data_IF_102956606891
#
_entry.id   IF_102956606891
#
_cell.length_a   1.000
_cell.length_b   1.000
_cell.length_c   1.000
_cell.angle_alpha   90.00
_cell.angle_beta   90.00
_cell.angle_gamma   90.00
#
_symmetry.space_group_name_H-M   'P 1'
#
loop_
_entity.id
_entity.type
_entity.pdbx_description
1 polymer ?
#
# COMPACT_ATOMS: atom_id res chain seq x y z
N UNK A 1 -12.51 27.95 9.53
CA UNK A 1 -12.76 27.19 8.28
C UNK A 1 -12.70 25.61 9.07
N UNK A 2 -13.53 25.01 8.64
CA UNK A 2 -13.61 23.75 8.21
C UNK A 2 -13.21 23.07 7.01
N UNK A 3 -12.62 21.99 7.43
CA UNK A 3 -11.54 21.07 5.78
C UNK A 3 -11.80 19.39 6.59
N UNK A 4 -12.15 18.79 5.42
CA UNK A 4 -12.21 17.12 5.40
C UNK A 4 -11.60 16.67 4.45
N UNK A 5 -10.75 15.75 4.69
CA UNK A 5 -10.37 14.96 3.37
C UNK A 5 -10.35 13.76 3.56
N UNK A 6 -10.97 13.52 2.26
CA UNK A 6 -11.32 11.83 2.17
C UNK A 6 -10.30 11.58 0.88
N UNK A 7 -9.38 10.53 1.68
CA UNK A 7 -8.22 9.29 0.81
C UNK A 7 -8.56 7.79 0.27
N UNK A 8 -8.89 8.20 -1.13
CA UNK A 8 -8.15 6.76 -1.51
C UNK A 8 -7.67 6.18 -2.28
N UNK A 9 -7.75 4.57 -2.74
CA UNK A 9 -6.78 3.74 -2.63
C UNK A 9 -5.33 3.65 -2.07
N UNK A 10 -4.54 3.44 -2.28
CA UNK A 10 -3.32 2.74 -1.46
C UNK A 10 -2.42 3.55 -0.54
N UNK A 11 -1.63 2.50 0.32
CA UNK A 11 -0.91 3.46 1.40
C UNK A 11 -0.12 4.54 0.90
N UNK A 12 0.55 4.74 -0.07
CA UNK A 12 1.34 5.67 -0.72
C UNK A 12 0.40 7.10 -0.63
N UNK A 13 -0.82 6.52 -1.27
CA UNK A 13 -1.62 7.94 -0.75
C UNK A 13 -2.23 8.33 0.29
N UNK A 14 -2.18 7.36 1.63
CA UNK A 14 -2.45 7.70 2.63
C UNK A 14 -1.57 8.42 3.29
N UNK A 15 -0.13 8.43 2.96
CA UNK A 15 0.48 9.16 3.83
C UNK A 15 0.60 10.44 2.70
N UNK A 16 0.26 10.60 1.37
CA UNK A 16 0.38 12.00 0.70
C UNK A 16 -1.12 13.16 1.90
N UNK A 17 -2.18 12.57 1.87
CA UNK A 17 -3.02 12.99 2.69
C UNK A 17 -2.81 13.33 4.38
N UNK A 18 -2.08 12.03 5.02
CA UNK A 18 -2.05 12.62 6.05
C UNK A 18 -1.12 14.06 6.29
N UNK A 19 0.41 13.82 5.48
CA UNK A 19 0.45 15.41 5.39
C UNK A 19 0.37 16.60 4.35
N UNK A 20 -0.98 16.16 3.84
CA UNK A 20 -1.83 17.48 3.46
C UNK A 20 -2.59 17.55 4.73
N UNK A 21 -2.84 16.60 5.86
CA UNK A 21 -3.61 17.43 7.13
C UNK A 21 -2.67 17.44 8.35
N UNK A 22 -1.08 17.63 8.33
CA UNK A 22 -0.44 17.92 8.72
C UNK A 22 -0.44 19.61 8.27
N UNK A 23 -0.16 19.84 6.77
CA UNK A 23 0.46 21.15 6.70
C UNK A 23 -1.20 21.85 6.50
N UNK A 24 -2.41 21.67 6.44
CA UNK A 24 -3.42 22.22 7.03
C UNK A 24 -3.63 22.75 8.40
N UNK A 25 -3.43 21.48 9.22
CA UNK A 25 -3.34 22.38 10.52
C UNK A 25 -2.15 23.36 10.85
N UNK A 26 -0.95 23.23 10.31
CA UNK A 26 0.02 23.71 10.76
C UNK A 26 -0.41 25.63 9.95
N UNK A 27 -1.41 25.48 9.23
CA UNK A 27 -2.13 27.09 8.41
C UNK A 27 -3.12 27.24 9.42
N UNK A 28 -3.56 26.57 10.13
CA UNK A 28 -4.32 27.01 11.45
C UNK A 28 -5.88 26.71 11.13
N UNK A 29 -6.26 26.07 9.79
CA UNK A 29 -7.55 25.24 9.65
C UNK A 29 -8.37 23.95 10.33
N UNK A 30 -9.28 24.41 10.81
CA UNK A 30 -9.36 23.33 11.75
C UNK A 30 -9.82 21.85 10.81
N UNK A 31 -9.80 20.48 11.03
CA UNK A 31 -10.16 19.76 10.61
C UNK A 31 -11.04 18.86 10.83
N UNK A 32 -12.21 18.24 9.65
CA UNK A 32 -13.20 17.40 10.29
C UNK A 32 -13.29 16.76 9.80
N UNK A 33 -13.94 15.18 9.84
CA UNK A 33 -14.54 13.95 9.85
C UNK A 33 -15.63 13.86 9.07
N UNK A 34 -16.48 14.91 9.77
CA UNK A 34 -18.06 14.63 9.16
C UNK A 34 -17.95 15.69 7.53
N UNK A 35 -17.81 14.98 6.53
CA UNK A 35 -18.28 16.25 5.57
C UNK A 35 -19.15 17.24 5.35
N UNK A 36 -20.51 17.00 6.06
CA UNK A 36 -21.42 17.88 6.03
C UNK A 36 -20.98 19.22 6.36
N UNK A 37 -20.02 19.08 7.61
CA UNK A 37 -19.49 20.24 8.22
C UNK A 37 -18.22 21.19 7.49
N UNK A 38 -17.74 20.14 6.92
CA UNK A 38 -16.33 20.92 6.24
C UNK A 38 -16.95 21.82 5.06
N UNK A 39 -16.08 23.01 5.31
CA UNK A 39 -16.25 24.30 4.05
C UNK A 39 -15.51 23.87 3.08
N UNK A 40 -14.18 23.41 3.08
CA UNK A 40 -13.25 22.66 2.03
C UNK A 40 -13.34 21.11 2.09
N UNK A 41 -13.80 20.22 1.22
CA UNK A 41 -13.84 18.91 0.75
C UNK A 41 -12.67 18.54 -0.13
N UNK A 42 -11.50 17.91 0.39
CA UNK A 42 -10.30 17.60 -0.40
C UNK A 42 -10.40 16.19 -0.41
N UNK A 43 -10.55 15.57 -1.95
CA UNK A 43 -10.52 14.09 -2.13
C UNK A 43 -9.71 13.67 -3.05
N UNK A 44 -8.67 12.86 -2.19
CA UNK A 44 -7.22 12.46 -2.50
C UNK A 44 -7.70 10.64 -3.12
N UNK A 45 -7.32 10.91 -4.64
CA UNK A 45 -7.65 10.04 -5.55
C UNK A 45 -6.81 8.79 -6.35
N UNK A 46 -7.85 7.79 -6.59
CA UNK A 46 -7.25 6.75 -6.78
C UNK A 46 -7.37 6.71 -8.41
N UNK A 47 -6.64 6.69 -9.26
CA UNK A 47 -6.23 6.61 -10.68
C UNK A 47 -5.78 5.19 -11.38
N UNK A 48 -5.43 3.93 -10.99
CA UNK A 48 -4.67 2.86 -10.98
C UNK A 48 -5.28 2.10 -12.01
N UNK A 49 -6.54 1.44 -11.74
CA UNK A 49 -7.28 0.78 -12.34
C UNK A 49 -8.67 0.94 -12.58
N UNK A 50 -9.49 0.68 -13.03
CA UNK A 50 -10.63 1.09 -13.69
C UNK A 50 -11.76 0.97 -12.50
N UNK A 51 -11.89 -0.48 -11.93
CA UNK A 51 -12.84 0.44 -11.00
C UNK A 51 -12.32 1.15 -9.22
N UNK A 52 -11.00 1.87 -9.73
CA UNK A 52 -10.50 2.82 -8.38
C UNK A 52 -10.87 4.13 -9.30
N UNK A 53 -11.50 4.20 -10.84
CA UNK A 53 -11.22 5.68 -11.11
C UNK A 53 -12.52 5.65 -10.87
N UNK A 54 -13.79 4.50 -11.12
CA UNK A 54 -15.17 5.02 -10.62
C UNK A 54 -14.99 5.18 -9.51
N UNK A 55 -14.55 4.68 -8.66
CA UNK A 55 -15.06 4.95 -7.06
C UNK A 55 -13.87 6.07 -6.53
N UNK A 56 -13.37 6.56 -7.47
CA UNK A 56 -12.87 7.87 -7.26
C UNK A 56 -13.60 9.09 -7.46
N UNK A 57 -14.25 8.54 -9.13
CA UNK A 57 -15.46 9.58 -9.49
C UNK A 57 -16.78 9.83 -8.64
N UNK A 58 -17.19 8.84 -8.09
CA UNK A 58 -18.25 8.30 -7.53
C UNK A 58 -18.16 9.02 -6.14
N UNK A 59 -17.54 9.13 -5.58
CA UNK A 59 -16.78 9.55 -4.11
C UNK A 59 -17.05 11.35 -4.74
N UNK A 60 -16.06 12.01 -5.25
CA UNK A 60 -16.17 13.16 -6.31
C UNK A 60 -17.52 13.59 -6.11
N UNK A 61 -18.13 12.82 -6.79
CA UNK A 61 -19.39 13.38 -6.79
C UNK A 61 -20.56 13.88 -5.72
N UNK A 62 -20.41 12.32 -4.95
CA UNK A 62 -20.85 12.16 -3.49
C UNK A 62 -20.68 13.44 -2.75
N UNK A 63 -19.46 14.22 -2.81
CA UNK A 63 -18.69 14.83 -1.51
C UNK A 63 -19.23 16.30 -2.46
N UNK A 64 -19.37 16.65 -3.73
CA UNK A 64 -20.17 17.44 -4.44
C UNK A 64 -21.68 17.62 -3.77
N UNK A 65 -22.34 16.76 -3.56
CA UNK A 65 -23.61 17.08 -2.96
C UNK A 65 -24.03 18.06 -1.52
N UNK A 66 -22.58 17.94 -0.93
CA UNK A 66 -22.54 18.74 0.46
C UNK A 66 -22.44 20.19 0.01
N UNK A 67 -22.35 20.44 -1.68
CA UNK A 67 -22.06 22.20 -1.42
C UNK A 67 -23.46 22.43 -1.77
N UNK A 68 -25.15 21.38 -1.69
CA UNK A 68 -26.02 21.87 -1.93
C UNK A 68 -26.50 21.67 -0.81
N UNK A 69 -26.08 20.69 0.76
CA UNK A 69 -27.07 19.75 1.33
C UNK A 69 -26.26 19.97 2.75
N UNK A 70 -24.66 20.46 2.51
CA UNK A 70 -23.94 20.53 3.88
C UNK A 70 -23.61 22.26 4.16
N UNK A 71 -22.02 22.64 4.38
CA UNK A 71 -21.01 23.76 4.65
C UNK A 71 -20.64 24.10 3.41
N UNK A 72 -20.14 22.76 2.63
CA UNK A 72 -19.14 22.75 1.50
C UNK A 72 -19.62 23.77 0.78
N UNK A 73 -18.25 24.29 0.39
CA UNK A 73 -18.15 25.65 -0.67
C UNK A 73 -17.17 25.60 -2.07
N UNK A 74 -16.19 24.62 -1.67
CA UNK A 74 -15.11 24.35 -2.68
C UNK A 74 -14.72 22.51 -2.39
N UNK A 75 -14.66 22.18 -3.84
CA UNK A 75 -14.09 21.11 -3.82
C UNK A 75 -12.82 20.81 -4.37
N UNK A 76 -11.61 20.14 -3.37
CA UNK A 76 -10.00 20.35 -4.17
C UNK A 76 -10.34 18.46 -4.88
N UNK A 77 -9.62 18.02 -5.46
CA UNK A 77 -9.61 16.89 -6.30
C UNK A 77 -7.93 16.64 -6.37
N UNK A 78 -7.17 15.56 -5.76
CA UNK A 78 -5.90 15.36 -6.18
C UNK A 78 -5.53 13.91 -6.45
N UNK A 79 -4.42 13.59 -6.53
CA UNK A 79 -4.10 11.88 -6.23
C UNK A 79 -3.76 11.62 -7.67
N UNK A 80 -3.88 10.13 -8.03
CA UNK A 80 -3.43 9.95 -9.24
C UNK A 80 -4.55 9.64 -10.64
N UNK A 81 -5.47 9.52 -9.47
CA UNK A 81 -7.00 9.93 -10.80
C UNK A 81 -6.52 11.45 -11.48
N UNK A 82 -6.64 12.29 -10.94
CA UNK A 82 -6.16 14.02 -10.84
C UNK A 82 -4.64 13.96 -12.21
N UNK A 83 -3.90 13.27 -11.64
CA UNK A 83 -2.67 13.42 -12.12
C UNK A 83 -3.09 13.08 -13.72
N UNK A 84 -3.79 11.76 -14.08
CA UNK A 84 -3.69 10.87 -15.24
C UNK A 84 -4.66 11.58 -16.10
N UNK A 85 -5.89 12.33 -15.20
CA UNK A 85 -6.89 12.84 -15.92
C UNK A 85 -7.29 14.34 -16.08
N UNK A 86 -6.50 15.09 -15.46
CA UNK A 86 -6.46 16.62 -14.97
C UNK A 86 -7.67 17.59 -16.12
N UNK A 87 -7.21 17.44 -17.09
CA UNK A 87 -8.03 18.37 -17.88
C UNK A 87 -9.16 17.48 -18.46
N UNK A 88 -9.50 16.23 -18.56
CA UNK A 88 -10.82 15.10 -18.82
C UNK A 88 -11.38 15.59 -17.07
N UNK A 89 -11.02 15.71 -15.95
CA UNK A 89 -12.12 16.12 -14.66
C UNK A 89 -12.00 17.20 -15.01
N UNK A 90 -11.41 17.98 -15.07
CA UNK A 90 -12.09 19.73 -15.22
C UNK A 90 -12.97 19.97 -15.74
N UNK A 91 -13.07 19.60 -17.18
CA UNK A 91 -13.89 19.95 -17.81
C UNK A 91 -15.12 19.33 -17.73
N UNK A 92 -15.21 17.78 -17.37
CA UNK A 92 -16.54 16.96 -17.30
C UNK A 92 -17.20 17.29 -15.37
N UNK A 93 -16.26 17.65 -14.66
CA UNK A 93 -16.46 17.78 -13.23
C UNK A 93 -16.45 19.27 -12.82
N UNK A 94 -17.63 20.18 -13.74
CA UNK A 94 -17.57 21.41 -13.01
C UNK A 94 -18.03 21.55 -11.57
N UNK A 95 -18.15 20.47 -10.59
CA UNK A 95 -18.29 20.92 -8.89
C UNK A 95 -16.95 20.79 -8.19
N UNK A 96 -15.69 19.94 -9.25
CA UNK A 96 -14.44 20.18 -8.73
C UNK A 96 -14.10 22.09 -9.22
N UNK A 97 -13.38 22.79 -7.88
CA UNK A 97 -12.70 24.10 -7.70
C UNK A 97 -11.11 23.80 -8.22
N UNK A 98 -10.76 23.09 -7.70
CA UNK A 98 -9.30 22.66 -8.15
C UNK A 98 -8.78 21.30 -8.55
N UNK A 99 -8.32 21.17 -9.38
CA UNK A 99 -7.88 20.04 -10.03
C UNK A 99 -6.32 20.00 -9.86
N UNK A 100 -5.45 18.54 -8.60
CA UNK A 100 -4.19 18.61 -7.74
C UNK A 100 -3.40 17.47 -8.85
N UNK A 101 -1.96 17.52 -8.99
CA UNK A 101 -1.54 16.36 -9.33
C UNK A 101 -0.59 15.46 -8.33
N UNK A 102 -0.11 14.49 -7.84
CA UNK A 102 0.57 13.75 -7.14
C UNK A 102 2.21 14.81 -6.59
N UNK A 103 2.47 15.20 -7.53
CA UNK A 103 3.86 16.31 -7.57
C UNK A 103 3.32 17.22 -6.00
N UNK A 104 2.17 18.14 -5.94
CA UNK A 104 1.64 19.29 -5.18
C UNK A 104 1.24 19.52 -4.42
N UNK A 105 0.97 17.55 -3.75
CA UNK A 105 0.54 17.59 -2.28
C UNK A 105 0.40 18.44 -1.08
N UNK A 106 1.90 19.09 -1.36
CA UNK A 106 2.65 19.60 -0.48
C UNK A 106 2.44 21.05 -0.44
N UNK A 107 1.70 21.31 -1.23
CA UNK A 107 1.62 22.67 -1.89
C UNK A 107 -0.30 23.24 -1.62
N UNK A 108 -0.72 22.38 -0.86
CA UNK A 108 -1.89 22.08 -0.17
C UNK A 108 -2.80 23.34 -0.22
N UNK A 109 -1.67 24.24 0.78
CA UNK A 109 -1.94 25.44 1.67
C UNK A 109 -2.04 26.78 0.44
N UNK A 110 -1.33 26.84 -0.41
CA UNK A 110 -1.52 27.56 -1.66
C UNK A 110 -2.68 27.25 -2.61
N UNK A 111 -3.06 26.01 -2.54
CA UNK A 111 -4.06 25.69 -3.63
C UNK A 111 -5.74 26.28 -2.60
N UNK A 112 -5.45 25.92 -1.57
CA UNK A 112 -6.48 26.47 -0.65
C UNK A 112 -6.92 27.69 -0.70
N UNK A 113 -5.80 28.69 -0.70
CA UNK A 113 -5.97 30.34 -0.72
C UNK A 113 -6.52 30.63 -2.16
N UNK A 114 -6.22 29.49 -3.36
CA UNK A 114 -6.50 29.75 -4.93
C UNK A 114 -7.89 29.62 -4.70
N UNK A 115 -8.61 28.61 -4.50
CA UNK A 115 -9.59 28.22 -4.54
C UNK A 115 -10.78 29.45 -3.49
N UNK A 116 -10.22 29.64 -2.31
CA UNK A 116 -11.19 30.91 -1.65
C UNK A 116 -10.81 31.72 -2.29
N UNK A 117 -10.03 32.24 -3.29
CA UNK A 117 -10.25 33.58 -3.81
C UNK A 117 -10.91 33.58 -4.85
N UNK A 118 -11.83 32.50 -5.67
CA UNK A 118 -12.96 31.80 -6.56
C UNK A 118 -11.78 31.35 -8.04
N UNK A 119 -10.58 30.88 -7.66
CA UNK A 119 -10.14 30.81 -8.95
C UNK A 119 -10.50 29.13 -9.12
N UNK A 120 -10.77 28.54 -10.15
CA UNK A 120 -10.97 27.52 -10.89
C UNK A 120 -9.64 26.96 -11.42
N UNK A 121 -9.10 25.97 -11.08
CA UNK A 121 -7.74 26.18 -11.72
C UNK A 121 -7.00 24.24 -11.73
N UNK A 122 -6.20 24.07 -12.95
CA UNK A 122 -5.54 22.79 -13.11
C UNK A 122 -4.21 23.15 -12.31
N UNK A 123 -3.55 22.07 -11.31
CA UNK A 123 -2.00 22.30 -10.98
C UNK A 123 -1.04 20.91 -10.80
N UNK A 124 -0.48 20.89 -11.95
CA UNK A 124 0.07 19.21 -11.95
C UNK A 124 1.53 19.73 -11.35
N UNK A 125 2.33 21.05 -11.87
CA UNK A 125 3.94 20.66 -11.40
C UNK A 125 3.96 21.48 -10.59
N UNK A 126 4.92 21.77 -9.53
CA UNK A 126 5.49 22.05 -8.63
C UNK A 126 5.70 24.12 -8.88
N UNK A 127 5.27 24.42 -7.73
CA UNK A 127 5.50 25.62 -8.04
C UNK A 127 7.16 26.54 -7.26
N UNK A 128 7.39 25.41 -6.19
CA UNK A 128 8.54 25.70 -5.55
C UNK A 128 9.58 24.30 -5.79
N UNK A 129 10.96 24.61 -5.06
CA UNK A 129 11.47 23.59 -4.78
C UNK A 129 10.94 21.85 -4.39
N UNK A 130 11.67 20.74 -4.98
CA UNK A 130 10.99 19.48 -4.03
C UNK A 130 11.85 19.54 -2.96
N UNK A 131 11.52 19.47 -1.70
CA UNK A 131 12.15 19.64 -0.67
C UNK A 131 12.45 17.89 -0.04
N UNK A 132 11.46 17.38 -0.34
CA UNK A 132 10.56 15.85 0.13
C UNK A 132 11.64 15.11 -0.55
N UNK A 133 12.45 15.13 -1.50
CA UNK A 133 13.17 14.14 -2.29
C UNK A 133 14.90 14.64 -2.46
N UNK A 134 14.97 16.17 -1.77
CA UNK A 134 16.21 16.83 -1.83
C UNK A 134 16.87 17.25 -0.46
N UNK A 135 15.83 17.67 0.71
CA UNK A 135 16.16 17.78 1.79
C UNK A 135 17.04 16.42 2.59
N UNK A 136 17.70 16.62 3.58
CA UNK A 136 18.07 15.84 4.99
C UNK A 136 17.67 16.29 5.89
N UNK A 137 17.09 17.89 5.98
CA UNK A 137 16.82 17.98 7.44
C UNK A 137 15.47 18.25 7.65
N UNK A 138 14.92 18.12 6.63
CA UNK A 138 13.53 18.61 6.60
C UNK A 138 12.21 17.65 5.85
N UNK A 139 11.60 16.78 7.00
CA UNK A 139 10.22 16.38 6.74
C UNK A 139 8.93 17.49 6.93
N UNK A 140 7.87 16.55 6.43
CA UNK A 140 6.74 17.24 6.27
C UNK A 140 5.60 16.90 7.87
N UNK A 141 5.38 17.91 8.12
CA UNK A 141 4.17 17.49 9.20
C UNK A 141 2.85 16.36 8.65
N UNK A 142 2.61 15.62 9.68
CA UNK A 142 1.96 14.43 9.16
C UNK A 142 0.56 14.72 10.28
N UNK A 143 -0.50 14.20 10.08
CA UNK A 143 -1.90 13.78 11.05
C UNK A 143 -1.88 12.93 11.04
N UNK A 144 -1.59 11.34 11.57
CA UNK A 144 -2.10 10.38 11.36
C UNK A 144 -3.21 9.69 11.43
N UNK A 145 -3.99 9.07 10.51
CA UNK A 145 -5.45 8.74 10.03
C UNK A 145 -5.28 6.99 10.49
N UNK A 146 -4.54 6.43 10.21
CA UNK A 146 -4.26 5.02 11.07
C UNK A 146 -4.03 5.02 12.20
N UNK A 147 -4.57 3.95 13.21
CA UNK A 147 -4.96 3.85 14.71
C UNK A 147 -3.45 4.18 14.92
N UNK A 148 -2.96 4.84 16.37
CA UNK A 148 -2.10 5.30 17.09
C UNK A 148 -0.34 4.89 16.94
N UNK A 149 -0.77 3.60 16.93
CA UNK A 149 0.22 2.54 16.95
C UNK A 149 1.02 1.87 15.50
N UNK A 150 -0.20 2.47 14.76
CA UNK A 150 0.54 1.84 13.29
C UNK A 150 0.91 2.93 12.44
N UNK A 151 1.71 3.05 11.56
CA UNK A 151 1.97 4.61 10.34
C UNK A 151 2.82 3.54 9.18
N UNK A 152 2.45 3.76 8.36
CA UNK A 152 3.01 3.67 7.17
C UNK A 152 4.60 5.13 6.82
N UNK A 153 5.52 4.67 6.20
CA UNK A 153 6.25 5.13 5.83
C UNK A 153 6.64 4.83 4.70
N UNK A 154 6.69 6.18 3.88
CA UNK A 154 6.82 6.13 2.44
C UNK A 154 8.45 6.55 2.18
N UNK A 155 9.61 5.72 2.06
CA UNK A 155 10.66 5.52 1.58
C UNK A 155 10.90 6.36 0.09
N UNK A 156 10.18 6.57 -0.94
CA UNK A 156 10.56 6.41 -2.26
C UNK A 156 9.34 7.16 -2.83
N UNK A 157 9.64 7.50 -4.09
CA UNK A 157 8.11 8.07 -5.05
C UNK A 157 8.49 7.73 -6.58
N UNK A 158 7.46 7.21 -7.06
CA UNK A 158 7.85 6.51 -8.34
C UNK A 158 8.14 5.33 -8.74
N UNK A 159 8.72 4.60 -10.01
CA UNK A 159 8.50 3.09 -10.65
C UNK A 159 9.51 3.55 -11.63
N UNK A 160 10.95 3.32 -12.32
CA UNK A 160 11.08 2.55 -13.39
C UNK A 160 11.18 1.12 -13.46
N UNK A 161 10.77 0.58 -12.73
CA UNK A 161 10.80 -0.72 -13.41
C UNK A 161 9.79 -1.09 -15.02
N UNK A 162 8.89 -0.13 -15.45
CA UNK A 162 8.21 -0.09 -16.87
C UNK A 162 7.15 -1.11 -17.24
N UNK A 163 6.73 -2.02 -16.11
CA UNK A 163 5.66 -2.79 -16.47
C UNK A 163 4.88 -2.65 -17.28
N UNK A 164 4.49 -3.40 -18.44
CA UNK A 164 4.01 -2.96 -19.37
C UNK A 164 2.31 -2.88 -19.22
N UNK A 165 1.87 -3.58 -17.66
CA UNK A 165 0.84 -3.42 -17.32
C UNK A 165 0.17 -1.93 -16.75
N UNK A 166 1.55 -1.81 -16.44
CA UNK A 166 1.37 -0.15 -15.18
C UNK A 166 1.27 0.56 -15.81
N UNK A 167 0.46 1.59 -15.08
CA UNK A 167 0.28 3.27 -15.47
C UNK A 167 1.38 3.94 -14.25
N UNK A 168 1.78 3.37 -13.47
CA UNK A 168 2.66 4.11 -12.59
C UNK A 168 3.42 4.93 -12.79
N UNK A 169 4.60 4.90 -13.76
CA UNK A 169 5.82 5.61 -13.71
C UNK A 169 5.30 6.69 -15.07
N UNK A 170 3.51 6.82 -15.59
CA UNK A 170 3.09 8.19 -15.96
C UNK A 170 2.55 9.02 -15.09
N UNK A 171 2.48 8.02 -14.07
CA UNK A 171 1.12 9.12 -12.83
C UNK A 171 2.22 9.72 -12.02
N UNK A 172 3.60 8.68 -11.16
CA UNK A 172 4.29 9.20 -9.92
C UNK A 172 5.33 9.93 -10.93
N UNK A 173 5.64 9.28 -11.82
CA UNK A 173 7.25 9.99 -12.47
C UNK A 173 7.89 8.83 -12.24
N UNK A 174 9.67 9.19 -12.61
CA UNK A 174 10.35 8.43 -12.29
C UNK A 174 10.63 8.20 -10.76
N UNK A 175 11.93 6.97 -10.28
CA UNK A 175 11.91 6.82 -9.13
C UNK A 175 12.52 7.96 -8.66
N UNK A 176 12.55 8.26 -7.07
CA UNK A 176 13.31 8.94 -6.20
C UNK A 176 13.18 8.34 -5.02
N UNK A 177 14.03 8.34 -4.53
CA UNK A 177 14.51 7.91 -2.86
C UNK A 177 14.48 9.11 -1.76
N UNK A 178 13.58 8.83 -0.88
CA UNK A 178 13.69 10.10 0.11
C UNK A 178 15.26 9.83 0.71
N UNK A 179 15.70 11.00 1.28
CA UNK A 179 16.81 11.08 1.90
C UNK A 179 16.93 10.44 2.75
N UNK A 180 18.05 9.31 3.34
CA UNK A 180 18.26 8.28 4.65
C UNK A 180 18.21 9.14 5.95
N UNK A 181 18.71 9.75 5.98
CA UNK A 181 18.69 11.12 7.41
C UNK A 181 17.36 11.47 7.63
N UNK A 182 16.15 11.99 6.48
CA UNK A 182 14.94 12.49 6.20
C UNK A 182 13.89 11.26 6.74
N UNK A 183 14.43 10.33 6.41
CA UNK A 183 13.07 9.25 6.34
C UNK A 183 13.41 8.85 8.08
N UNK A 184 14.63 8.33 8.62
CA UNK A 184 14.86 7.92 9.70
C UNK A 184 14.36 9.19 10.90
N UNK A 185 14.29 10.40 10.26
CA UNK A 185 13.63 11.32 11.47
C UNK A 185 12.05 11.31 11.25
N UNK A 186 11.75 10.85 10.06
CA UNK A 186 10.30 10.81 10.16
C UNK A 186 9.40 9.50 10.91
N UNK A 187 10.86 8.79 10.93
CA UNK A 187 10.70 7.50 11.49
C UNK A 187 10.35 7.55 13.38
N UNK A 188 11.85 8.16 13.41
CA UNK A 188 11.96 8.76 15.18
C UNK A 188 10.36 9.38 15.23
N UNK A 189 10.38 10.38 14.42
CA UNK A 189 9.12 11.59 15.49
C UNK A 189 7.56 10.24 14.93
N UNK A 190 7.56 10.04 14.16
CA UNK A 190 6.55 8.65 14.45
C UNK A 190 6.35 7.67 15.81
N UNK A 191 7.58 7.17 16.07
CA UNK A 191 7.79 6.25 17.19
C UNK A 191 7.57 7.25 18.35
N UNK A 192 8.71 8.58 18.15
CA UNK A 192 8.23 9.23 19.56
C UNK A 192 6.66 9.56 20.17
N UNK A 193 5.79 9.64 18.95
CA UNK A 193 4.25 9.73 18.93
C UNK A 193 3.54 8.67 19.40
N UNK A 194 4.26 7.31 19.37
CA UNK A 194 3.69 5.89 20.23
C UNK A 194 3.15 5.36 19.10
N UNK A 195 3.76 5.26 17.87
CA UNK A 195 3.57 4.15 16.72
C UNK A 195 4.40 2.92 17.47
N UNK A 196 4.24 1.78 17.41
CA UNK A 196 5.03 0.51 17.32
C UNK A 196 4.80 -0.75 16.08
N UNK A 197 4.38 0.34 15.25
CA UNK A 197 4.84 -1.32 13.59
C UNK A 197 4.71 0.09 12.61
N UNK A 198 5.54 0.26 12.28
CA UNK A 198 6.04 1.24 11.11
C UNK A 198 6.09 -0.13 10.30
N UNK A 199 5.50 0.33 8.56
CA UNK A 199 4.99 0.02 7.77
C UNK A 199 5.85 0.81 6.25
N UNK A 200 7.05 0.60 6.00
CA UNK A 200 7.85 0.63 5.10
C UNK A 200 7.51 0.36 3.70
N UNK A 201 6.94 1.38 3.14
CA UNK A 201 6.32 1.56 1.81
C UNK A 201 7.19 2.37 0.78
N UNK A 202 6.98 1.75 -0.64
CA UNK A 202 7.20 2.64 -1.75
C UNK A 202 6.86 1.95 -3.09
N UNK A 203 7.16 2.14 -4.45
CA UNK A 203 6.49 1.46 -5.33
C UNK A 203 7.18 0.37 -5.70
N UNK A 204 8.58 0.51 -5.08
CA UNK A 204 9.42 -0.53 -5.06
C UNK A 204 10.47 -0.37 -3.70
N UNK A 205 10.68 -0.89 -3.17
CA UNK A 205 10.92 -0.53 -1.73
C UNK A 205 12.32 -1.22 -1.81
N UNK A 206 12.59 -2.05 -2.55
CA UNK A 206 14.00 -2.98 -3.08
C UNK A 206 14.80 -2.37 -3.30
N UNK A 207 14.44 -0.94 -4.50
CA UNK A 207 15.27 0.11 -4.95
C UNK A 207 15.86 1.04 -4.24
N UNK A 208 15.26 1.17 -2.92
CA UNK A 208 15.52 2.20 -2.17
C UNK A 208 17.36 2.82 -2.18
N UNK A 209 17.55 3.64 -2.43
CA UNK A 209 19.02 4.48 -2.24
C UNK A 209 19.40 4.17 -3.65
N UNK A 210 18.85 3.40 -4.80
CA UNK A 210 19.81 3.72 -5.61
C UNK A 210 20.13 4.68 -6.54
N UNK A 211 19.17 5.45 -6.45
CA UNK A 211 19.08 7.11 -7.55
C UNK A 211 19.80 7.96 -5.88
N UNK A 212 20.26 7.57 -5.42
CA UNK A 212 20.99 8.79 -3.88
C UNK A 212 22.22 8.50 -4.20
N UNK A 213 23.13 9.50 -4.09
CA UNK A 213 24.33 9.48 -3.72
C UNK A 213 25.01 8.67 -3.46
N UNK A 214 26.24 8.00 -4.52
CA UNK A 214 26.70 6.43 -4.28
C UNK A 214 26.18 5.03 -5.42
N UNK A 215 24.84 5.55 -5.82
CA UNK A 215 24.43 3.96 -6.56
C UNK A 215 23.68 3.14 -5.77
N UNK A 216 23.75 2.85 -4.47
CA UNK A 216 23.92 1.61 -3.65
C UNK A 216 22.04 1.54 -3.38
N UNK A 217 21.88 0.06 -3.11
CA UNK A 217 20.75 -0.24 -2.73
C UNK A 217 20.60 -0.45 -1.26
N UNK A 218 20.02 0.44 -0.46
CA UNK A 218 20.26 1.30 0.73
C UNK A 218 18.95 0.26 1.67
N UNK A 219 18.14 -0.46 1.49
CA UNK A 219 16.86 -0.91 2.08
C UNK A 219 17.75 -2.03 3.70
N UNK A 220 18.82 -2.30 3.40
CA UNK A 220 19.16 -3.38 4.39
C UNK A 220 19.68 -1.93 5.61
N UNK A 221 20.43 -1.40 5.11
CA UNK A 221 20.98 -0.44 5.52
C UNK A 221 20.11 0.52 7.20
N UNK A 222 19.09 0.80 5.92
CA UNK A 222 17.69 1.62 6.45
C UNK A 222 17.02 0.83 7.39
N UNK A 223 17.05 -0.21 6.92
CA UNK A 223 16.15 -1.05 8.27
C UNK A 223 16.98 -1.38 9.61
N UNK A 224 18.36 -1.65 9.49
CA UNK A 224 19.06 -1.58 10.35
C UNK A 224 19.49 -1.00 11.29
N UNK A 225 18.95 0.60 10.85
CA UNK A 225 19.54 2.07 11.17
C UNK A 225 17.70 2.09 12.06
N UNK A 226 16.33 1.98 11.47
CA UNK A 226 15.28 1.72 11.97
C UNK A 226 15.02 0.64 13.00
N UNK A 227 15.48 -0.39 12.94
CA UNK A 227 16.09 -1.36 13.84
C UNK A 227 16.42 -1.16 15.87
N UNK A 228 17.15 -0.07 15.60
CA UNK A 228 17.88 0.89 16.88
C UNK A 228 17.16 1.62 17.19
N UNK A 229 15.58 2.01 16.39
CA UNK A 229 14.43 2.85 17.13
C UNK A 229 14.05 1.85 18.17
N UNK A 230 14.23 2.56 19.64
CA UNK A 230 13.29 1.55 20.79
C UNK A 230 12.09 1.11 20.53
N UNK A 231 11.05 2.23 20.81
CA UNK A 231 9.44 2.24 21.15
C UNK A 231 9.43 1.54 19.96
N UNK A 232 9.79 1.31 18.34
CA UNK A 232 9.30 0.17 17.76
C UNK A 232 9.50 -1.36 18.19
N UNK A 233 7.92 -1.87 17.74
CA UNK A 233 8.24 -3.37 17.74
C UNK A 233 8.32 -4.15 16.97
N UNK A 234 7.47 -3.29 15.56
CA UNK A 234 7.60 -4.50 14.23
C UNK A 234 7.84 -3.40 12.95
N UNK A 235 8.63 -3.46 12.23
CA UNK A 235 9.02 -2.83 11.17
C UNK A 235 8.77 -3.92 9.88
N UNK A 236 7.06 -3.22 9.00
CA UNK A 236 7.04 -4.60 8.19
C UNK A 236 7.60 -3.88 6.62
N UNK A 237 8.10 -4.85 5.77
CA UNK A 237 8.47 -4.24 4.11
C UNK A 237 7.06 -4.85 3.16
N UNK A 238 6.79 -3.70 2.52
CA UNK A 238 5.79 -3.65 1.31
C UNK A 238 6.53 -3.93 0.13
N UNK A 239 6.02 -4.04 -1.06
CA UNK A 239 6.18 -3.80 -2.46
C UNK A 239 7.49 -4.10 -2.63
N UNK A 240 8.22 -5.33 -2.50
CA UNK A 240 9.26 -5.77 -2.88
C UNK A 240 9.27 -6.35 -4.09
N UNK A 241 10.39 -6.00 -5.21
CA UNK A 241 10.93 -6.64 -6.09
C UNK A 241 12.08 -7.73 -5.89
N UNK A 242 11.51 -9.17 -6.92
CA UNK A 242 12.38 -10.40 -6.74
C UNK A 242 13.74 -10.24 -6.83
N UNK A 243 13.98 -8.95 -7.94
CA UNK A 243 15.77 -8.77 -8.25
C UNK A 243 16.81 -8.11 -7.83
N UNK A 244 15.96 -7.38 -6.91
CA UNK A 244 16.67 -6.71 -6.24
C UNK A 244 17.13 -6.93 -4.62
N UNK A 245 16.61 -8.32 -4.47
CA UNK A 245 16.23 -8.95 -3.27
C UNK A 245 17.91 -9.79 -2.73
N UNK A 246 18.97 -8.50 -2.23
CA UNK A 246 20.12 -9.07 -2.05
C UNK A 246 20.45 -10.12 -1.08
N UNK A 247 21.54 -10.83 -0.99
CA UNK A 247 21.36 -11.79 0.35
C UNK A 247 21.51 -10.88 1.45
N UNK A 248 22.73 -9.46 1.22
CA UNK A 248 22.67 -8.72 2.19
C UNK A 248 21.02 -8.35 3.05
N UNK A 249 20.33 -8.12 2.52
CA UNK A 249 18.55 -7.55 2.61
C UNK A 249 18.18 -9.30 3.29
N UNK A 250 18.37 -10.15 2.82
CA UNK A 250 17.49 -12.19 3.34
C UNK A 250 18.39 -11.93 4.65
N UNK A 251 19.62 -12.12 4.92
CA UNK A 251 20.26 -11.89 6.30
C UNK A 251 19.87 -10.60 7.05
N UNK A 252 19.51 -9.47 6.86
CA UNK A 252 18.83 -8.50 7.53
C UNK A 252 17.86 -8.93 7.85
N UNK A 253 16.31 -9.59 7.05
CA UNK A 253 14.88 -10.11 7.61
C UNK A 253 15.13 -11.00 8.39
N UNK A 254 16.59 -11.83 8.63
CA UNK A 254 16.82 -13.07 9.21
C UNK A 254 17.41 -12.80 10.71
N UNK A 255 17.81 -11.66 11.05
CA UNK A 255 18.77 -11.60 11.98
C UNK A 255 18.30 -10.20 12.95
N UNK A 256 17.40 -9.17 12.48
CA UNK A 256 16.59 -8.44 12.96
C UNK A 256 15.60 -8.48 13.69
N UNK A 257 15.71 -8.27 15.07
CA UNK A 257 14.28 -8.89 15.52
C UNK A 257 13.01 -7.66 15.66
N UNK A 258 12.96 -6.94 15.63
CA UNK A 258 11.88 -5.96 14.79
C UNK A 258 11.31 -5.88 13.60
N UNK A 259 12.11 -6.98 12.54
CA UNK A 259 11.90 -6.87 10.71
C UNK A 259 10.93 -8.00 11.33
N UNK A 260 9.48 -7.81 10.49
CA UNK A 260 8.76 -8.79 10.39
C UNK A 260 9.49 -10.01 9.74
N UNK A 261 9.25 -11.02 9.74
CA UNK A 261 9.46 -12.02 9.12
C UNK A 261 8.70 -12.45 8.06
N UNK A 262 8.33 -11.05 7.10
CA UNK A 262 6.91 -11.22 6.04
C UNK A 262 7.81 -10.49 5.03
N UNK A 263 7.23 -10.86 3.69
CA UNK A 263 7.93 -10.15 2.61
C UNK A 263 6.71 -10.28 1.39
N UNK A 264 6.43 -9.09 0.74
CA UNK A 264 5.42 -9.09 0.07
C UNK A 264 6.24 -8.58 -1.37
N UNK A 265 5.91 -9.75 -2.24
CA UNK A 265 6.67 -9.76 -3.60
C UNK A 265 5.80 -10.31 -4.82
N UNK A 266 5.44 -9.16 -5.01
CA UNK A 266 4.14 -9.52 -6.05
C UNK A 266 4.71 -10.01 -7.44
N UNK A 267 4.44 -11.37 -7.63
CA UNK A 267 5.26 -11.97 -8.91
C UNK A 267 4.69 -11.53 -9.80
N UNK A 268 3.18 -11.54 -9.88
CA UNK A 268 2.59 -11.35 -11.06
C UNK A 268 2.04 -12.54 -12.07
N UNK A 269 3.12 -13.46 -12.55
CA UNK A 269 2.79 -14.74 -13.59
C UNK A 269 3.70 -15.76 -12.64
N UNK A 270 3.54 -16.22 -13.46
CA UNK A 270 4.55 -18.33 -13.44
C UNK A 270 5.52 -18.28 -14.69
N UNK A 271 4.14 -18.47 -15.76
CA UNK A 271 5.44 -17.95 -17.09
C UNK A 271 5.98 -16.94 -17.67
N UNK A 272 7.18 -17.72 -18.32
CA UNK A 272 8.57 -16.92 -18.30
C UNK A 272 7.63 -16.56 -20.06
N UNK A 273 7.62 -16.59 -20.50
CA UNK A 273 6.47 -16.06 -21.88
C UNK A 273 5.54 -14.91 -21.25
N UNK A 274 5.10 -15.24 -20.53
CA UNK A 274 4.13 -13.69 -19.97
C UNK A 274 5.05 -12.65 -19.09
N UNK A 275 5.97 -13.42 -18.04
CA UNK A 275 6.41 -12.10 -17.37
C UNK A 275 7.61 -11.69 -18.44
N UNK A 276 8.11 -11.83 -19.89
CA UNK A 276 8.43 -11.42 -20.37
C UNK A 276 7.93 -10.09 -21.21
N UNK A 277 6.33 -10.56 -21.78
CA UNK A 277 5.61 -9.73 -21.97
C UNK A 277 4.97 -8.67 -21.21
N UNK A 278 4.74 -9.08 -20.27
CA UNK A 278 4.49 -7.98 -18.82
C UNK A 278 5.98 -7.29 -18.63
N UNK A 279 6.77 -7.27 -19.36
CA UNK A 279 8.55 -6.80 -19.69
C UNK A 279 8.95 -6.61 -17.74
N UNK A 280 8.88 -7.70 -17.28
CA UNK A 280 9.28 -8.08 -15.92
C UNK A 280 10.88 -8.76 -16.69
N UNK A 281 11.68 -8.86 -15.53
CA UNK A 281 13.11 -9.02 -15.91
C UNK A 281 13.47 -10.64 -14.87
N UNK A 282 11.75 -10.90 -14.06
CA UNK A 282 12.59 -12.31 -13.48
C UNK A 282 12.30 -13.53 -14.53
N UNK A 283 12.72 -14.56 -14.04
CA UNK A 283 12.12 -15.61 -14.56
C UNK A 283 11.55 -16.72 -13.18
N UNK A 284 10.68 -17.27 -13.90
CA UNK A 284 10.45 -18.03 -13.05
C UNK A 284 11.06 -19.54 -11.85
N UNK A 285 12.30 -19.60 -12.59
CA UNK A 285 13.40 -20.43 -11.98
C UNK A 285 14.40 -19.28 -11.05
N UNK A 286 14.43 -18.18 -11.21
CA UNK A 286 15.24 -17.26 -10.21
C UNK A 286 13.96 -16.99 -9.71
N UNK A 287 13.05 -16.71 -9.30
CA UNK A 287 12.26 -16.76 -8.39
C UNK A 287 11.66 -18.00 -7.09
N UNK A 288 11.24 -18.91 -7.95
CA UNK A 288 11.33 -20.53 -7.46
C UNK A 288 13.34 -20.68 -6.54
N UNK A 289 14.19 -20.16 -6.96
CA UNK A 289 15.39 -20.23 -6.47
C UNK A 289 15.32 -18.85 -5.27
N UNK A 290 14.81 -18.18 -5.58
CA UNK A 290 14.81 -16.88 -4.25
C UNK A 290 13.98 -17.24 -3.24
N UNK A 291 13.04 -17.96 -3.45
CA UNK A 291 11.96 -18.47 -2.43
C UNK A 291 11.88 -19.60 -1.69
N UNK A 292 13.12 -20.01 -2.35
CA UNK A 292 13.64 -21.79 -1.39
C UNK A 292 14.45 -20.85 -0.35
N UNK A 293 15.60 -20.03 -1.30
CA UNK A 293 16.69 -19.33 -0.33
C UNK A 293 15.85 -18.25 1.33
N UNK A 294 14.96 -17.97 0.74
CA UNK A 294 14.05 -17.02 1.17
C UNK A 294 13.86 -18.23 3.22
N UNK A 295 12.83 -19.15 2.03
CA UNK A 295 12.17 -19.80 2.85
C UNK A 295 13.48 -20.79 4.15
N UNK A 296 14.63 -21.18 3.36
CA UNK A 296 15.76 -21.73 3.89
C UNK A 296 16.73 -20.66 5.19
N UNK A 297 16.88 -19.56 4.62
CA UNK A 297 17.42 -18.16 5.65
C UNK A 297 16.42 -18.08 6.77
N UNK A 298 15.34 -17.84 6.83
CA UNK A 298 14.43 -16.60 7.20
C UNK A 298 13.09 -18.43 8.26
N UNK A 299 13.52 -18.82 8.73
CA UNK A 299 12.44 -20.28 9.15
C UNK A 299 11.11 -18.92 9.68
N UNK A 300 10.25 -19.57 9.46
CA UNK A 300 9.20 -19.25 9.74
C UNK A 300 8.70 -17.81 8.79
N UNK A 301 9.21 -17.51 7.88
CA UNK A 301 9.10 -16.33 6.76
C UNK A 301 7.36 -16.68 6.15
N UNK A 302 6.73 -15.43 6.23
CA UNK A 302 5.62 -15.55 5.80
C UNK A 302 5.50 -14.82 4.27
N UNK A 303 5.09 -14.99 3.15
CA UNK A 303 5.44 -14.81 1.67
C UNK A 303 4.20 -14.30 0.95
N UNK A 304 3.83 -12.89 0.85
CA UNK A 304 2.65 -12.41 0.16
C UNK A 304 3.26 -12.23 -0.99
N UNK A 305 2.24 -12.42 -2.21
CA UNK A 305 2.53 -12.12 -3.51
C UNK A 305 1.03 -11.94 -3.84
N UNK A 306 1.12 -11.40 -5.27
CA UNK A 306 -0.23 -10.71 -6.28
C UNK A 306 0.06 -12.10 -7.64
N UNK A 307 -0.64 -12.20 -8.48
CA UNK A 307 -0.62 -12.73 -9.79
C UNK A 307 -1.50 -11.51 -10.20
N UNK A 308 -1.33 -11.53 -11.77
CA UNK A 308 -2.76 -11.63 -12.68
C UNK A 308 -2.73 -12.66 -13.66
N UNK A 309 -4.42 -13.08 -13.36
CA UNK A 309 -4.17 -13.66 -14.33
C UNK A 309 -5.56 -12.80 -15.68
N UNK A 310 -5.14 -13.26 -17.20
CA UNK A 310 -6.21 -12.66 -18.46
C UNK A 310 -4.89 -11.69 -18.94
N UNK A 311 -3.71 -11.97 -18.73
CA UNK A 311 -3.46 -10.94 -19.47
C UNK A 311 -3.28 -11.44 -21.05
N UNK A 312 -2.58 -10.22 -21.85
CA UNK A 312 -2.96 -10.36 -23.06
C UNK A 312 -2.04 -11.62 -23.77
N UNK A 313 -2.94 -12.56 -24.57
CA UNK A 313 -2.23 -13.34 -24.83
C UNK A 313 -1.93 -14.42 -24.27
N UNK A 314 -2.61 -14.43 -22.81
CA UNK A 314 -2.38 -15.78 -22.02
C UNK A 314 -3.43 -16.98 -22.00
N UNK A 315 -2.17 -18.08 -22.80
CA UNK A 315 -3.04 -19.12 -22.91
C UNK A 315 -3.50 -20.25 -21.95
N UNK A 316 -4.05 -20.98 -21.92
CA UNK A 316 -4.84 -21.82 -21.10
C UNK A 316 -3.80 -23.01 -20.17
N UNK A 317 -2.49 -22.88 -21.47
CA UNK A 317 -1.31 -23.99 -20.87
C UNK A 317 -0.29 -22.69 -20.23
N UNK A 318 -0.64 -21.34 -20.05
CA UNK A 318 0.01 -20.39 -19.46
C UNK A 318 -0.67 -20.36 -17.72
N UNK A 319 -1.73 -20.58 -18.16
CA UNK A 319 -2.66 -20.41 -17.08
C UNK A 319 -2.48 -21.90 -16.08
N UNK A 320 -2.34 -23.22 -16.18
CA UNK A 320 -2.42 -24.12 -15.96
C UNK A 320 -0.98 -24.18 -15.09
N UNK A 321 0.21 -23.87 -15.81
CA UNK A 321 1.69 -23.21 -15.63
C UNK A 321 1.74 -22.82 -13.84
N UNK A 322 0.90 -20.96 -14.09
CA UNK A 322 0.59 -20.62 -13.06
C UNK A 322 -0.02 -21.23 -11.57
N UNK A 323 -1.37 -21.55 -12.08
CA UNK A 323 -1.45 -22.98 -10.65
C UNK A 323 -0.91 -23.95 -10.25
N UNK A 324 0.04 -24.68 -11.51
CA UNK A 324 0.93 -25.71 -10.64
C UNK A 324 1.84 -24.96 -10.12
N UNK A 325 2.41 -23.68 -10.01
CA UNK A 325 3.56 -22.98 -9.62
C UNK A 325 2.84 -22.53 -7.99
N UNK A 326 1.63 -21.77 -8.15
CA UNK A 326 1.10 -21.68 -7.16
C UNK A 326 1.20 -22.93 -6.31
N UNK A 327 0.60 -24.07 -6.37
CA UNK A 327 0.54 -25.36 -5.85
C UNK A 327 1.81 -25.82 -5.08
N UNK A 328 2.80 -25.80 -5.85
CA UNK A 328 4.11 -26.31 -5.76
C UNK A 328 4.83 -24.84 -4.54
N UNK A 329 4.77 -23.77 -4.58
CA UNK A 329 4.90 -23.01 -3.99
C UNK A 329 4.00 -22.60 -2.67
N UNK A 330 3.44 -22.82 -2.33
CA UNK A 330 2.30 -22.49 -1.34
C UNK A 330 2.12 -21.15 -0.35
N UNK A 331 2.25 -20.44 -1.29
CA UNK A 331 2.35 -19.20 -0.44
C UNK A 331 1.43 -18.93 0.64
N UNK A 332 1.36 -18.39 1.70
CA UNK A 332 0.71 -18.07 3.15
C UNK A 332 -0.19 -17.09 2.49
N UNK A 333 0.31 -15.68 1.53
CA UNK A 333 -1.14 -14.77 1.45
C UNK A 333 -1.20 -14.35 -0.21
N UNK A 334 -1.54 -14.81 -1.10
CA UNK A 334 -1.72 -14.32 -2.57
C UNK A 334 -2.94 -13.64 -2.73
N UNK A 335 -2.62 -12.75 -2.77
CA UNK A 335 -4.22 -12.01 -3.91
C UNK A 335 -3.82 -12.19 -5.58
N UNK A 336 -4.87 -12.15 -6.23
CA UNK A 336 -5.57 -12.40 -8.08
C UNK A 336 -5.91 -11.36 -8.19
N UNK A 337 -5.51 -10.66 -9.75
CA UNK A 337 -6.00 -9.65 -10.34
C UNK A 337 -6.60 -10.05 -11.54
N UNK A 338 -7.55 -10.11 -11.97
CA UNK A 338 -8.16 -10.16 -13.32
C UNK A 338 -7.22 -8.85 -14.09
N UNK A 339 -6.99 -8.87 -15.52
CA UNK A 339 -6.09 -7.95 -15.77
C UNK A 339 -7.23 -6.79 -16.21
N UNK A 340 -6.68 -5.79 -15.85
CA UNK A 340 -7.70 -4.57 -16.04
C UNK A 340 -7.00 -3.76 -17.48
N UNK A 341 -7.32 -3.68 -18.85
CA UNK A 341 -7.08 -2.94 -19.81
C UNK A 341 -6.75 -1.35 -19.31
N UNK A 342 -5.97 -1.06 -19.18
CA UNK A 342 -5.47 0.79 -18.47
C UNK A 342 -5.13 1.26 -19.64
N UNK A 343 -5.47 2.18 -20.31
CA UNK A 343 -5.47 3.25 -21.31
C UNK A 343 -3.72 3.90 -21.21
N UNK A 344 -2.87 3.69 -22.54
CA UNK A 344 -1.68 4.45 -21.80
C UNK A 344 -1.05 3.49 -21.68
N UNK A 345 -1.11 2.24 -21.26
CA UNK A 345 0.04 1.31 -20.95
C UNK A 345 0.39 0.11 -22.33
N UNK A 346 1.33 -0.42 -22.48
CA UNK A 346 1.80 -1.35 -23.37
C UNK A 346 0.76 -2.50 -23.49
N UNK A 347 0.23 -2.63 -22.54
CA UNK A 347 -0.04 -4.00 -22.66
C UNK A 347 -1.92 -3.43 -23.05
N UNK A 348 -2.15 -2.30 -22.54
CA UNK A 348 -3.83 -2.34 -22.75
C UNK A 348 -3.73 -1.97 -24.34
N UNK A 349 -2.52 -1.92 -25.31
CA UNK A 349 -2.59 -1.50 -26.64
C UNK A 349 -2.37 -3.18 -27.34
N UNK A 350 -1.99 -4.19 -26.19
CA UNK A 350 -1.51 -5.27 -27.24
C UNK A 350 -2.75 -5.75 -27.95
N UNK A 351 -2.32 -6.41 -29.03
CA UNK A 351 -3.33 -7.59 -29.71
C UNK A 351 -3.84 -8.62 -28.49
N UNK A 352 -4.74 -9.54 -28.84
CA UNK A 352 -5.27 -10.40 -28.05
C UNK A 352 -5.57 -10.47 -26.88
N UNK A 353 -6.44 -9.18 -26.75
CA UNK A 353 -6.73 -8.72 -25.06
C UNK A 353 -8.22 -10.29 -25.02
N UNK A 354 -8.10 -10.66 -23.42
CA UNK A 354 -8.82 -11.76 -23.13
C UNK A 354 -10.02 -11.10 -22.45
N UNK A 355 -11.15 -11.80 -23.15
CA UNK A 355 -12.53 -12.00 -22.55
C UNK A 355 -12.60 -11.80 -21.03
N UNK A 356 -13.57 -11.11 -20.50
CA UNK A 356 -13.97 -10.41 -19.40
C UNK A 356 -13.93 -12.17 -18.57
N UNK A 357 -14.98 -12.75 -19.63
CA UNK A 357 -15.68 -13.78 -18.66
C UNK A 357 -14.59 -15.15 -18.31
N UNK A 358 -13.44 -14.78 -19.33
CA UNK A 358 -12.83 -16.10 -19.11
C UNK A 358 -11.27 -15.18 -17.89
N UNK A 359 -11.44 -14.01 -17.83
CA UNK A 359 -10.63 -13.30 -17.04
C UNK A 359 -11.41 -13.85 -15.56
N UNK A 360 -12.22 -13.61 -15.29
CA UNK A 360 -13.33 -14.06 -13.72
C UNK A 360 -12.97 -15.43 -13.58
N UNK A 361 -13.39 -16.02 -14.44
CA UNK A 361 -13.50 -17.94 -14.54
C UNK A 361 -11.54 -18.27 -13.91
N UNK A 362 -11.04 -17.63 -14.31
CA UNK A 362 -9.53 -17.81 -14.22
C UNK A 362 -8.61 -17.46 -12.33
N UNK A 363 -9.38 -15.83 -12.66
CA UNK A 363 -9.48 -15.41 -11.37
C UNK A 363 -10.19 -16.45 -9.99
N UNK A 364 -11.57 -16.49 -10.38
CA UNK A 364 -12.22 -17.35 -8.92
C UNK A 364 -11.17 -18.76 -8.98
N UNK A 365 -11.13 -19.43 -10.21
CA UNK A 365 -10.05 -21.13 -9.70
C UNK A 365 -8.85 -21.00 -9.33
N UNK A 366 -7.85 -19.70 -9.27
CA UNK A 366 -6.54 -19.22 -8.64
C UNK A 366 -6.98 -19.10 -7.48
N UNK A 367 -8.10 -18.48 -6.97
CA UNK A 367 -8.64 -17.64 -5.78
C UNK A 367 -8.86 -19.36 -4.51
N UNK A 368 -9.52 -19.97 -5.46
CA UNK A 368 -10.03 -21.26 -4.83
C UNK A 368 -8.97 -22.11 -4.25
N UNK A 369 -7.95 -22.48 -5.39
CA UNK A 369 -7.01 -23.05 -4.64
C UNK A 369 -5.94 -22.34 -3.89
N UNK A 370 -6.10 -20.98 -3.60
CA UNK A 370 -5.39 -20.33 -2.97
C UNK A 370 -6.02 -20.26 -1.73
N UNK A 371 -7.14 -20.57 -1.31
CA UNK A 371 -7.79 -20.30 -0.55
C UNK A 371 -7.66 -21.51 0.57
N UNK A 372 -7.69 -22.93 -0.33
CA UNK A 372 -7.49 -24.04 -0.01
C UNK A 372 -6.17 -24.20 0.85
N UNK A 373 -4.60 -23.62 -0.01
CA UNK A 373 -3.70 -23.57 0.44
C UNK A 373 -3.51 -22.69 2.01
N UNK A 374 -4.01 -21.82 1.61
CA UNK A 374 -4.16 -20.90 3.00
C UNK A 374 -4.50 -21.40 4.40
N UNK A 375 -5.77 -22.17 3.91
CA UNK A 375 -6.46 -22.91 4.87
C UNK A 375 -5.71 -23.73 5.70
N UNK A 376 -5.12 -25.12 4.62
CA UNK A 376 -3.67 -26.12 4.84
C UNK A 376 -2.77 -25.37 6.30
N UNK A 377 -2.37 -23.73 5.28
CA UNK A 377 -1.20 -23.20 6.57
C UNK A 377 -1.74 -22.75 7.87
N UNK A 378 -2.71 -22.19 7.85
CA UNK A 378 -3.54 -21.28 9.01
C UNK A 378 -3.69 -22.98 10.29
N UNK A 379 -4.52 -23.82 9.51
CA UNK A 379 -4.24 -24.98 10.37
C UNK A 379 -2.92 -25.36 11.15
N UNK A 380 -2.16 -25.37 10.15
CA UNK A 380 -0.46 -26.22 10.40
C UNK A 380 -0.05 -25.00 11.64
N UNK A 381 -0.80 -23.40 11.97
CA UNK A 381 -0.24 -22.75 13.24
C UNK A 381 -0.59 -23.63 14.23
N UNK A 382 -1.69 -24.20 14.20
CA UNK A 382 -2.23 -24.54 15.32
C UNK A 382 -1.83 -25.21 16.46
N UNK A 383 -2.24 -24.76 17.92
CA UNK A 383 -1.06 -25.07 19.14
C UNK A 383 0.54 -24.24 18.86
N UNK A 384 0.78 -23.16 18.19
CA UNK A 384 1.84 -22.45 18.20
C UNK A 384 1.15 -21.12 18.64
N UNK A 385 2.75 -20.55 19.63
CA UNK A 385 1.94 -19.35 20.82
C UNK A 385 2.33 -17.99 19.55
N UNK A 386 1.79 -17.08 18.94
CA UNK A 386 1.69 -16.04 18.40
C UNK A 386 2.09 -14.53 18.87
N UNK A 387 2.59 -13.74 18.36
CA UNK A 387 2.70 -12.06 19.40
C UNK A 387 1.38 -11.59 18.49
N UNK A 388 0.86 -10.80 19.17
CA UNK A 388 -0.61 -10.68 18.10
C UNK A 388 -0.60 -8.98 19.00
N UNK A 389 -0.81 -8.07 17.89
CA UNK A 389 -0.76 -6.83 17.95
C UNK A 389 -2.58 -6.72 18.04
N UNK A 390 -3.17 -6.33 18.90
CA UNK A 390 -4.24 -5.89 19.25
C UNK A 390 -4.87 -4.72 18.45
N UNK A 391 -6.10 -4.91 17.47
CA UNK A 391 -6.40 -3.46 16.98
C UNK A 391 -7.84 -3.35 17.19
N UNK A 392 -8.54 -4.25 17.59
CA UNK A 392 -10.58 -3.85 17.89
C UNK A 392 -10.95 -4.71 18.84
N UNK A 393 -12.12 -4.47 18.98
CA UNK A 393 -13.00 -5.32 19.79
C UNK A 393 -14.27 -5.14 18.30
N UNK A 394 -14.85 -6.48 18.24
CA UNK A 394 -15.92 -6.81 17.12
C UNK A 394 -16.90 -6.41 17.71
N UNK A 395 -17.99 -5.39 17.30
CA UNK A 395 -18.66 -4.67 17.08
C UNK A 395 -20.39 -5.20 17.71
N UNK A 396 -19.99 -6.56 17.25
CA UNK A 396 -21.25 -8.07 17.53
C UNK A 396 -21.74 -8.12 18.96
N UNK A 397 -21.14 -7.96 19.58
CA UNK A 397 -21.21 -7.91 21.16
C UNK A 397 -20.86 -9.16 21.32
N UNK A 398 -20.19 -9.93 20.68
CA UNK A 398 -19.34 -10.84 21.30
C UNK A 398 -18.26 -10.82 22.25
N UNK A 399 -17.84 -9.66 22.11
CA UNK A 399 -16.72 -9.33 23.23
C UNK A 399 -15.24 -10.07 22.64
N UNK A 400 -15.00 -10.42 21.45
CA UNK A 400 -13.84 -10.73 20.79
C UNK A 400 -13.27 -9.91 20.25
N UNK A 401 -12.05 -9.21 21.00
CA UNK A 401 -11.06 -8.95 20.21
C UNK A 401 -10.24 -9.90 19.00
N UNK A 402 -9.86 -8.63 18.13
CA UNK A 402 -9.01 -8.92 16.90
C UNK A 402 -7.68 -8.01 17.12
N UNK A 403 -6.64 -8.83 16.46
CA UNK A 403 -5.68 -8.14 15.81
C UNK A 403 -4.64 -8.98 14.80
N UNK A 404 -3.59 -8.36 14.66
CA UNK A 404 -2.96 -9.16 13.54
C UNK A 404 -1.17 -9.43 14.24
N UNK A 405 -0.72 -10.87 13.73
CA UNK A 405 0.63 -11.19 14.21
C UNK A 405 1.70 -10.72 13.06
N UNK A 406 3.16 -10.65 13.21
CA UNK A 406 3.67 -10.55 12.10
C UNK A 406 3.41 -11.35 10.92
N UNK A 407 2.50 -12.42 10.66
CA UNK A 407 1.95 -12.82 9.41
C UNK A 407 1.00 -11.72 8.42
N UNK A 408 0.44 -11.10 9.08
CA UNK A 408 -0.67 -10.40 8.65
C UNK A 408 -0.40 -8.92 8.14
N UNK A 409 -0.37 -8.43 7.33
CA UNK A 409 -0.71 -6.73 7.23
C UNK A 409 -2.18 -6.09 7.30
N UNK A 410 -1.83 -5.20 7.41
CA UNK A 410 -3.03 -3.98 7.71
C UNK A 410 -3.88 -4.28 6.41
N UNK A 411 -4.97 -4.40 6.56
CA UNK A 411 -6.25 -4.35 5.85
C UNK A 411 -6.21 -5.25 4.52
N UNK A 412 -4.84 -5.97 4.39
CA UNK A 412 -4.56 -7.06 3.27
C UNK A 412 -4.62 -8.47 3.42
N UNK A 413 -4.55 -8.77 4.20
CA UNK A 413 -4.49 -10.36 5.21
C UNK A 413 -5.58 -10.30 6.11
N UNK A 414 -5.46 -11.68 6.72
CA UNK A 414 -6.55 -12.08 7.56
C UNK A 414 -6.58 -10.70 8.89
N UNK A 415 -7.25 -11.63 9.88
CA UNK A 415 -7.29 -11.09 11.11
C UNK A 415 -6.85 -12.61 12.38
N UNK A 416 -6.48 -12.67 13.80
CA UNK A 416 -6.32 -13.40 14.89
C UNK A 416 -7.50 -12.75 15.92
N UNK A 417 -8.35 -13.65 15.99
CA UNK A 417 -9.42 -13.67 17.09
C UNK A 417 -8.78 -14.18 17.90
N UNK A 418 -9.69 -13.08 19.48
CA UNK A 418 -8.45 -13.73 20.77
C UNK A 418 -9.98 -13.99 21.52
N UNK A 419 -9.86 -15.42 22.20
CA UNK A 419 -11.12 -15.90 22.77
C UNK A 419 -10.39 -15.20 24.40
N UNK A 420 -11.03 -14.91 25.52
CA UNK A 420 -10.55 -14.47 26.76
C UNK A 420 -10.07 -13.34 26.93
N UNK A 421 -9.77 -12.90 25.91
CA UNK A 421 -8.44 -11.46 26.14
C UNK A 421 -8.33 -10.65 27.71
N UNK A 422 -9.49 -10.74 28.39
CA UNK A 422 -9.12 -10.03 29.67
C UNK A 422 -9.34 -8.48 29.36
N UNK A 423 -8.48 -7.96 30.33
CA UNK A 423 -9.08 -6.50 30.25
C UNK A 423 -7.48 -6.04 29.27
N UNK A 424 -7.88 -5.83 27.71
CA UNK A 424 -6.61 -5.70 26.84
C UNK A 424 -7.34 -4.47 26.22
N UNK A 425 -6.20 -3.52 26.00
CA UNK A 425 -6.34 -2.27 24.87
C UNK A 425 -6.16 -2.35 23.57
N UNK A 426 -7.02 -1.98 22.82
CA UNK A 426 -5.86 -2.03 21.11
C UNK A 426 -4.39 -1.10 21.32
N UNK A 427 -3.48 -1.18 20.31
CA UNK A 427 -2.26 -1.21 20.37
C UNK A 427 -1.49 -1.68 21.65
N UNK A 428 -1.80 -2.57 22.45
CA UNK A 428 -1.14 -3.54 23.21
C UNK A 428 -0.87 -5.01 22.51
N UNK A 429 0.95 -5.23 22.29
CA UNK A 429 1.25 -6.76 22.29
C UNK A 429 1.10 -8.16 23.44
N UNK A 430 0.49 -8.99 22.80
CA UNK A 430 0.08 -9.90 23.91
C UNK A 430 0.25 -10.95 23.08
N UNK A 431 0.81 -12.59 23.94
CA UNK A 431 0.77 -13.35 23.15
C UNK A 431 -0.82 -14.36 23.32
N UNK A 432 -0.57 -15.21 22.07
CA UNK A 432 -1.88 -16.00 21.81
C UNK A 432 -1.69 -17.38 21.56
N UNK A 433 -2.08 -18.12 22.31
CA UNK A 433 -2.19 -19.26 21.60
C UNK A 433 -3.23 -19.87 20.60
N UNK A 434 -2.34 -20.21 19.30
CA UNK A 434 -3.63 -20.47 18.14
C UNK A 434 -4.26 -21.74 18.47
N UNK A 435 -5.63 -21.99 18.34
CA UNK A 435 -6.56 -22.83 18.60
C UNK A 435 -7.15 -23.50 17.68
N UNK A 436 -7.23 -22.63 16.62
CA UNK A 436 -8.16 -22.88 15.12
C UNK A 436 -7.64 -21.87 14.23
N UNK A 437 -7.61 -22.45 13.08
CA UNK A 437 -6.96 -21.90 12.03
C UNK A 437 -8.10 -21.85 10.67
N UNK A 438 -8.51 -21.06 10.08
CA UNK A 438 -9.29 -21.00 9.43
C UNK A 438 -8.63 -20.32 7.79
N UNK A 439 -9.58 -20.18 6.95
CA UNK A 439 -8.91 -19.52 5.20
C UNK A 439 -8.03 -18.53 5.05
N UNK A 440 -8.33 -17.48 6.18
CA UNK A 440 -7.90 -16.37 5.77
C UNK A 440 -8.01 -15.34 7.51
N UNK A 441 -8.27 -16.45 8.74
CA UNK A 441 -8.26 -15.77 9.59
C UNK A 441 -7.56 -17.33 11.26
N UNK A 442 -7.74 -16.39 12.13
CA UNK A 442 -7.03 -17.80 12.92
C UNK A 442 -7.86 -17.53 14.71
N UNK A 443 -8.32 -18.58 15.42
CA UNK A 443 -8.74 -18.41 16.52
C UNK A 443 -7.44 -18.80 17.53
N UNK A 444 -7.72 -17.81 18.67
CA UNK A 444 -6.42 -18.18 19.72
C UNK A 444 -7.21 -17.60 21.35
N UNK A 445 -6.15 -18.18 22.33
CA UNK A 445 -6.35 -17.67 23.53
C UNK A 445 -5.40 -16.75 24.28
N UNK A 446 -5.46 -15.89 24.80
CA UNK A 446 -4.48 -15.49 25.58
C UNK A 446 -3.70 -16.35 26.71
N UNK A 447 -2.24 -16.30 26.64
CA UNK A 447 -1.30 -16.53 27.57
C UNK A 447 -0.72 -16.10 27.95
#
# INVERSE_FOLDING_TARGET
MKIGVVSLGCPKNLVDSETMLGLIHEENYEITNDPSEAEIIIVNTCGFIESAKEESINTILQMAEYKKSGSCKYIIVTGCLSQRYAEELFNELPEADAIAGVEVYDEIGSIIKRVMNGERFIMLERSKPDVIYTSKETFLPRILTTPSYTAYLKIAEGCDNCCSYCAIPKIRGPYRSKPTEQVLKEAKALADNGVKELIVVAQDTTRYGEDLPGGKLLLADLLKELNKIESLKWIRVMYCYPNNFTDDLIETFASLDKVCKYVDLPLQHASNRLLASMNRYDTREEVETLLAKLRKRIPGIVIRTTFIVGFPGETDADFEELKEFVEQQRFENAGVFAYSQEEGTAAGAMPNQIPDEIKQERYHELMALQAQISEEIHKDTEGQTLEVLVEGIEEDGSGLHYGRSYREAPDIDGLVFIENPGDIKPGCFVKVNILQGFTYESVGERI
#
